data_IF_139299718339
#
_entry.id   IF_139299718339
#
_cell.length_a   1.000
_cell.length_b   1.000
_cell.length_c   1.000
_cell.angle_alpha   90.00
_cell.angle_beta   90.00
_cell.angle_gamma   90.00
#
_symmetry.space_group_name_H-M   'P 1'
#
loop_
_entity.id
_entity.type
_entity.pdbx_description
1 polymer ?
#
# COMPACT_ATOMS: atom_id res chain seq x y z
N UNK A 1 -0.68 -14.14 -5.74
CA UNK A 1 -2.02 -14.56 -5.56
C UNK A 1 -2.81 -13.39 -4.72
N UNK A 2 -3.92 -12.76 -5.16
CA UNK A 2 -4.35 -11.49 -4.34
C UNK A 2 -5.54 -12.60 -3.32
N UNK A 3 -5.76 -13.78 -3.49
CA UNK A 3 -6.53 -14.41 -2.07
C UNK A 3 -5.37 -14.31 -0.47
N UNK A 4 -4.20 -14.42 -0.57
CA UNK A 4 -3.58 -14.46 0.26
C UNK A 4 -3.44 -12.80 1.03
N UNK A 5 -3.30 -12.65 2.05
CA UNK A 5 -2.93 -11.09 2.93
C UNK A 5 -1.55 -10.81 3.04
N UNK A 6 -0.83 -9.80 2.45
CA UNK A 6 -0.08 -9.35 2.39
C UNK A 6 0.42 -8.07 3.07
N UNK A 7 1.76 -7.49 3.59
CA UNK A 7 1.89 -5.99 3.65
C UNK A 7 3.10 -5.76 3.84
N UNK A 8 2.83 -4.38 3.60
CA UNK A 8 3.87 -3.36 3.16
C UNK A 8 4.17 -2.20 4.29
N UNK A 9 5.42 -2.08 4.70
CA UNK A 9 5.97 -1.38 5.63
C UNK A 9 6.85 -0.07 5.39
N UNK A 10 5.97 0.75 5.26
CA UNK A 10 6.95 1.92 4.78
C UNK A 10 7.21 3.12 5.78
N UNK A 11 8.85 2.91 5.72
CA UNK A 11 10.09 3.35 6.98
C UNK A 11 9.43 4.63 7.04
N UNK A 12 9.36 5.47 8.69
CA UNK A 12 9.38 6.67 8.79
C UNK A 12 10.60 7.20 8.78
N UNK A 13 10.84 8.87 7.87
CA UNK A 13 9.84 9.66 7.85
C UNK A 13 9.71 9.27 6.27
N UNK A 14 8.79 9.16 5.28
CA UNK A 14 8.31 8.85 3.76
C UNK A 14 8.80 9.85 3.37
N UNK A 15 9.92 9.57 2.76
CA UNK A 15 10.49 10.48 1.97
C UNK A 15 9.24 11.79 0.61
N UNK A 16 8.45 12.02 1.06
CA UNK A 16 7.62 12.62 0.09
C UNK A 16 6.66 14.14 0.79
N UNK A 17 7.31 15.13 0.14
CA UNK A 17 7.06 16.59 0.79
C UNK A 17 5.58 16.96 0.37
N UNK A 18 4.45 16.25 -0.29
CA UNK A 18 3.32 16.19 0.05
C UNK A 18 2.58 14.97 0.30
N UNK A 19 2.26 13.84 -0.18
CA UNK A 19 1.64 12.90 -0.11
C UNK A 19 2.39 11.72 -0.38
N UNK A 20 2.10 10.49 -0.19
CA UNK A 20 2.42 9.24 -1.12
C UNK A 20 1.49 7.92 -1.24
N UNK A 21 1.43 7.30 -2.29
CA UNK A 21 -0.23 6.49 -2.37
C UNK A 21 0.68 5.51 -2.99
N UNK A 22 -0.48 4.12 -2.47
CA UNK A 22 -0.01 2.87 -2.94
C UNK A 22 -1.82 2.53 -4.10
N UNK A 23 -1.53 2.49 -4.86
CA UNK A 23 -2.40 1.39 -5.86
C UNK A 23 -2.47 0.05 -6.63
N UNK A 24 -3.29 -0.42 -6.34
CA UNK A 24 -3.38 -1.90 -7.10
C UNK A 24 -4.01 -2.08 -8.53
N UNK A 25 -3.16 -3.21 -9.58
CA UNK A 25 -3.13 -3.20 -10.49
C UNK A 25 -3.64 -4.46 -10.90
N UNK A 26 -4.37 -5.00 -11.83
CA UNK A 26 -4.55 -6.23 -12.44
C UNK A 26 -3.67 -6.55 -13.72
N UNK A 27 -2.70 -7.82 -13.15
CA UNK A 27 -1.61 -8.28 -13.90
C UNK A 27 -1.86 -8.38 -15.13
N UNK A 28 -2.88 -9.15 -15.89
CA UNK A 28 -3.61 -8.93 -16.90
C UNK A 28 -3.83 -7.99 -17.52
N UNK A 29 -4.46 -7.22 -17.11
CA UNK A 29 -5.04 -6.23 -18.00
C UNK A 29 -4.46 -4.53 -17.67
N UNK A 30 -3.64 -4.65 -16.58
CA UNK A 30 -2.61 -3.10 -16.09
C UNK A 30 -3.58 -2.11 -15.85
N UNK A 31 -4.79 -2.38 -15.74
CA UNK A 31 -6.12 -1.37 -15.49
C UNK A 31 -5.95 -1.63 -14.03
N UNK A 32 -6.70 -0.40 -12.70
CA UNK A 32 -6.82 -0.21 -11.57
C UNK A 32 -7.69 -2.14 -11.26
N UNK A 33 -7.21 -2.40 -10.42
CA UNK A 33 -7.75 -3.67 -10.13
C UNK A 33 -9.55 -3.95 -9.73
N UNK A 34 -10.14 -4.58 -10.03
CA UNK A 34 -12.01 -4.52 -10.06
C UNK A 34 -12.13 -4.58 -8.66
N UNK A 35 -12.73 -4.25 -7.80
CA UNK A 35 -12.62 -4.92 -6.55
C UNK A 35 -14.11 -4.28 -6.01
N UNK A 36 -15.00 -4.74 -4.82
CA UNK A 36 -15.84 -4.22 -4.03
C UNK A 36 -15.65 -2.84 -3.29
N UNK A 37 -13.87 -2.79 -3.13
CA UNK A 37 -14.26 -1.51 -2.80
C UNK A 37 -13.95 -0.06 -3.57
N UNK A 38 -13.89 0.80 -2.75
CA UNK A 38 -14.82 2.04 -4.11
C UNK A 38 -13.47 2.50 -4.40
N UNK A 39 -12.38 2.56 -4.12
CA UNK A 39 -11.03 2.93 -4.20
C UNK A 39 -10.08 1.73 -4.38
N UNK A 40 -9.12 2.01 -5.58
CA UNK A 40 -8.18 1.32 -5.79
C UNK A 40 -7.19 0.43 -5.44
N UNK A 41 -6.89 1.91 -3.88
CA UNK A 41 -5.33 1.56 -3.29
C UNK A 41 -5.99 2.67 -2.04
N UNK A 42 -5.09 3.40 -1.54
CA UNK A 42 -4.88 3.96 -0.35
C UNK A 42 -3.80 5.17 -0.84
N UNK A 43 -3.85 6.29 0.13
CA UNK A 43 -2.95 7.67 0.57
C UNK A 43 -2.82 7.86 1.84
N UNK A 44 -1.73 9.04 2.22
CA UNK A 44 -0.72 9.30 3.30
C UNK A 44 -2.36 10.46 3.44
N UNK A 45 -3.40 10.87 2.87
CA UNK A 45 -3.93 11.80 3.07
C UNK A 45 -5.36 11.40 3.81
N UNK A 46 -5.83 10.27 3.19
CA UNK A 46 -6.93 9.34 4.12
C UNK A 46 -7.39 9.22 5.43
N UNK A 47 -8.08 10.07 5.95
CA UNK A 47 -8.09 10.58 7.23
C UNK A 47 -8.49 9.20 8.63
N UNK A 48 -9.17 8.31 7.57
CA UNK A 48 -8.70 6.57 7.99
C UNK A 48 -7.34 6.02 8.57
N UNK A 49 -6.13 6.59 7.54
CA UNK A 49 -5.19 5.93 8.04
C UNK A 49 -4.79 5.53 8.93
N UNK A 50 -4.03 4.93 9.38
CA UNK A 50 -3.43 4.75 10.87
C UNK A 50 -1.63 4.79 10.64
N UNK A 51 -1.40 5.75 11.47
CA UNK A 51 -0.13 5.41 11.34
C UNK A 51 0.88 4.82 12.96
N UNK A 52 2.05 4.15 12.50
CA UNK A 52 2.56 3.15 13.71
C UNK A 52 2.71 4.19 14.67
N UNK A 53 3.47 3.62 15.72
CA UNK A 53 3.82 4.90 16.82
C UNK A 53 5.42 5.29 16.18
N UNK A 54 5.89 4.33 15.88
CA UNK A 54 7.26 4.94 15.16
C UNK A 54 7.36 5.78 14.29
N UNK A 55 5.82 6.16 13.57
CA UNK A 55 5.62 7.08 12.63
C UNK A 55 5.57 6.19 11.23
N UNK A 56 5.74 5.09 10.97
CA UNK A 56 6.17 4.25 10.14
C UNK A 56 4.28 3.90 9.54
N UNK A 57 4.25 3.87 8.25
CA UNK A 57 3.11 3.13 7.74
C UNK A 57 2.73 1.80 7.55
N UNK A 58 2.29 1.00 7.96
CA UNK A 58 1.77 -0.50 6.76
C UNK A 58 0.68 -0.37 6.85
N UNK A 59 0.56 -0.96 5.36
CA UNK A 59 -0.51 -1.46 4.51
C UNK A 59 -0.99 -2.41 4.34
N UNK A 60 -2.07 -3.01 4.41
CA UNK A 60 -2.36 -4.29 3.59
C UNK A 60 -3.33 -4.59 2.52
N UNK A 61 -2.42 -5.58 1.79
CA UNK A 61 -3.21 -6.62 0.59
C UNK A 61 -3.70 -7.44 0.34
N UNK A 62 -5.27 -7.94 0.25
CA UNK A 62 -6.00 -8.45 0.95
C UNK A 62 -7.54 -9.30 0.57
N UNK A 63 -7.76 -9.85 0.20
CA UNK A 63 -9.53 -10.04 -0.50
C UNK A 63 -10.39 -10.05 1.00
N UNK A 64 -9.63 -9.60 2.65
CA UNK A 64 -10.31 -8.87 3.16
C UNK A 64 -9.48 -8.35 4.37
N UNK A 65 -10.22 -6.77 4.77
CA UNK A 65 -9.09 -6.48 5.87
C UNK A 65 -8.78 -7.06 7.15
N UNK A 66 -7.73 -7.02 7.36
CA UNK A 66 -7.68 -7.42 8.54
C UNK A 66 -8.52 -6.53 10.50
N UNK A 67 -8.72 -7.49 11.52
CA UNK A 67 -9.00 -7.15 12.45
C UNK A 67 -8.34 -5.78 12.39
N UNK A 68 -9.34 -4.70 12.76
CA UNK A 68 -8.56 -2.87 13.40
C UNK A 68 -7.94 -2.16 11.96
N UNK A 69 -7.80 -2.71 10.76
CA UNK A 69 -6.88 -2.48 9.93
C UNK A 69 -7.58 -1.14 8.73
N UNK A 70 -9.31 -1.67 8.33
CA UNK A 70 -9.69 -1.32 7.50
C UNK A 70 -9.71 0.22 7.08
N UNK A 71 -8.22 1.05 7.35
CA UNK A 71 -8.16 2.11 7.03
C UNK A 71 -6.67 1.93 6.40
N UNK A 72 -5.60 1.40 6.46
CA UNK A 72 -5.02 0.52 6.05
C UNK A 72 -4.96 -0.60 5.14
N UNK A 73 -5.82 -0.69 4.15
CA UNK A 73 -6.04 -1.76 3.69
C UNK A 73 -6.58 -1.36 1.88
N UNK A 74 -6.03 -2.61 1.45
CA UNK A 74 -6.52 -2.30 -0.45
C UNK A 74 -7.23 -3.69 -0.29
N UNK A 75 -8.37 -4.01 -0.91
CA UNK A 75 -8.69 -5.07 -1.43
C UNK A 75 -7.90 -5.90 -2.64
N UNK A 76 -8.14 -7.17 -2.44
CA UNK A 76 -7.20 -7.80 -3.87
C UNK A 76 -8.16 -9.18 -4.09
N UNK A 77 -8.40 -9.61 -5.20
CA UNK A 77 -9.38 -11.06 -5.06
C UNK A 77 -8.19 -11.84 -5.66
N UNK A 78 -9.19 -13.19 -4.61
CA UNK A 78 -8.91 -14.78 -5.17
C UNK A 78 -8.54 -15.02 -6.64
N UNK A 79 -7.39 -15.83 -6.64
CA UNK A 79 -7.16 -16.36 -8.07
C UNK A 79 -6.50 -15.19 -8.89
N UNK A 80 -6.49 -14.07 -9.34
CA UNK A 80 -5.62 -13.10 -9.45
C UNK A 80 -4.46 -12.74 -9.32
N UNK A 81 -3.70 -12.45 -10.15
CA UNK A 81 -2.26 -11.74 -9.62
C UNK A 81 -2.48 -10.26 -9.75
N UNK A 82 -1.85 -9.77 -9.39
CA UNK A 82 -1.69 -8.35 -9.25
C UNK A 82 -0.51 -7.53 -8.93
N UNK A 83 -0.69 -6.30 -9.27
CA UNK A 83 0.81 -5.76 -9.26
C UNK A 83 0.47 -4.08 -8.23
N UNK A 84 1.37 -3.98 -7.41
CA UNK A 84 0.94 -2.44 -6.63
C UNK A 84 2.07 -1.46 -6.79
N UNK A 85 1.87 -0.24 -7.20
CA UNK A 85 2.78 1.04 -7.81
C UNK A 85 2.67 2.04 -6.30
N UNK A 86 4.02 2.01 -5.01
CA UNK A 86 3.87 3.13 -4.80
C UNK A 86 4.48 4.24 -5.32
N UNK A 87 3.72 5.85 -5.16
CA UNK A 87 3.97 6.69 -5.84
C UNK A 87 4.15 7.58 -4.54
N UNK A 88 5.19 8.86 -4.49
CA UNK A 88 5.60 9.82 -3.94
C UNK A 88 5.32 11.04 -4.65
N UNK A 89 4.54 11.79 -4.00
CA UNK A 89 4.87 12.54 -4.97
C UNK A 89 5.21 14.24 -3.73
N UNK A 90 6.13 15.09 -5.06
CA UNK A 90 7.50 15.30 -4.37
C UNK A 90 8.19 14.62 -3.67
N UNK A 91 9.01 13.87 -4.17
CA UNK A 91 10.04 13.03 -3.45
C UNK A 91 11.37 13.69 -3.11
N UNK A 92 11.67 13.44 -1.65
CA UNK A 92 12.93 14.04 -1.36
C UNK A 92 14.15 13.45 -1.04
N UNK A 93 15.60 13.72 -1.25
CA UNK A 93 16.87 13.19 -1.84
C UNK A 93 16.61 12.02 -1.36
N UNK A 94 16.24 11.71 0.00
CA UNK A 94 16.51 10.68 0.33
C UNK A 94 15.78 9.16 -0.27
N UNK A 95 14.84 9.77 -1.06
CA UNK A 95 14.16 8.77 -1.86
C UNK A 95 15.63 8.25 -3.06
N UNK A 96 16.32 9.63 -3.67
CA UNK A 96 17.30 9.69 -4.60
C UNK A 96 18.34 8.83 -4.45
N UNK A 97 19.02 9.08 -3.55
CA UNK A 97 20.06 8.79 -2.47
C UNK A 97 20.14 7.09 -2.09
N UNK A 98 19.07 6.60 -2.20
CA UNK A 98 18.24 5.30 -1.58
C UNK A 98 18.54 5.01 -0.06
N UNK A 99 18.97 6.26 0.44
CA UNK A 99 19.29 6.13 2.51
C UNK A 99 17.51 5.71 3.01
N UNK A 100 16.47 5.54 1.86
CA UNK A 100 15.47 5.59 2.01
C UNK A 100 14.90 4.31 1.39
N UNK A 101 14.26 3.05 2.04
CA UNK A 101 13.84 2.24 0.44
C UNK A 101 12.39 1.83 1.67
N UNK A 102 11.64 1.47 0.79
CA UNK A 102 10.20 0.73 1.32
C UNK A 102 10.50 -0.69 1.91
N UNK A 103 9.63 -1.02 2.69
CA UNK A 103 9.95 -2.16 2.85
C UNK A 103 9.36 -3.19 2.16
N UNK A 104 9.77 -4.83 1.98
CA UNK A 104 9.41 -5.71 1.19
C UNK A 104 7.87 -6.07 1.13
N UNK A 105 7.25 -6.84 0.11
CA UNK A 105 5.95 -7.46 0.14
C UNK A 105 6.05 -8.42 1.22
N UNK A 106 5.75 -8.53 2.49
CA UNK A 106 5.50 -9.63 3.39
C UNK A 106 4.37 -10.61 3.32
N UNK A 107 4.18 -11.68 3.45
CA UNK A 107 2.86 -12.49 3.71
C UNK A 107 2.74 -12.20 4.97
N UNK A 108 0.98 -12.50 5.20
CA UNK A 108 0.61 -12.51 6.55
C UNK A 108 0.15 -14.12 6.70
N UNK A 109 0.99 -14.22 7.86
CA UNK A 109 0.67 -15.67 8.54
C UNK A 109 -0.16 -15.44 9.28
#
# INVERSE_FOLDING_TARGET
>A
DGGNTYKVTLPAPVPAANFWSFMVYDSQTRSILETDQKTGGVDSKNPKLKVNKDGSYTVYFGSKAPKGQKGNWVQTMPGKGYNVLLRLYGPTEAWFDKSWVPGDFELVK
#
